data_IF_200585251403
#
_entry.id   IF_200585251403
#
_cell.length_a   1.000
_cell.length_b   1.000
_cell.length_c   1.000
_cell.angle_alpha   90.00
_cell.angle_beta   90.00
_cell.angle_gamma   90.00
#
_symmetry.space_group_name_H-M   'P 1'
#
loop_
_entity.id
_entity.type
_entity.pdbx_description
1 polymer ?
#
# COMPACT_ATOMS: atom_id res chain seq x y z
N UNK A 1 -0.74 12.96 -17.30
CA UNK A 1 0.18 12.24 -16.81
C UNK A 1 -0.36 10.80 -17.06
N UNK A 2 0.59 9.31 -17.41
CA UNK A 2 0.11 8.29 -17.51
C UNK A 2 0.20 7.81 -15.98
N UNK A 3 -0.33 6.17 -15.69
CA UNK A 3 -0.09 5.73 -14.70
C UNK A 3 1.22 5.44 -13.61
N UNK A 4 1.97 5.21 -15.01
CA UNK A 4 3.58 4.87 -14.36
C UNK A 4 4.01 6.17 -14.08
N UNK A 5 3.79 7.36 -14.45
CA UNK A 5 4.45 8.68 -13.99
C UNK A 5 3.93 9.24 -12.64
N UNK A 6 2.64 8.73 -12.24
CA UNK A 6 1.64 9.27 -11.35
C UNK A 6 2.93 7.90 -10.60
N UNK A 7 2.33 6.87 -10.21
CA UNK A 7 3.19 6.36 -9.65
C UNK A 7 4.48 6.44 -9.31
N UNK A 8 5.26 6.52 -10.11
CA UNK A 8 6.50 7.60 -9.96
C UNK A 8 7.04 8.57 -8.86
N UNK A 9 5.94 9.32 -9.09
CA UNK A 9 6.04 10.61 -8.59
C UNK A 9 5.22 10.39 -6.68
N UNK A 10 4.35 9.31 -6.67
CA UNK A 10 4.18 8.54 -5.56
C UNK A 10 5.13 8.10 -4.64
N UNK A 11 6.18 7.34 -5.30
CA UNK A 11 7.00 6.43 -4.75
C UNK A 11 8.65 7.49 -4.30
N UNK A 12 8.38 8.67 -5.09
CA UNK A 12 9.52 10.14 -4.34
C UNK A 12 9.12 10.79 -3.32
N UNK A 13 7.70 10.89 -3.66
CA UNK A 13 6.90 11.22 -2.34
C UNK A 13 7.02 10.92 -1.04
N UNK A 14 6.86 9.08 -0.62
CA UNK A 14 7.11 8.39 0.03
C UNK A 14 8.92 8.60 0.31
N UNK A 15 9.56 8.54 -0.70
CA UNK A 15 11.05 8.25 -0.30
C UNK A 15 11.20 9.95 0.38
N UNK A 16 10.36 10.70 -0.08
CA UNK A 16 10.81 12.40 0.86
C UNK A 16 9.99 12.47 2.36
N UNK A 17 8.92 11.78 2.41
CA UNK A 17 8.77 11.41 3.93
C UNK A 17 9.26 10.75 4.97
N UNK A 18 9.58 9.49 4.04
CA UNK A 18 11.23 8.44 4.97
C UNK A 18 11.78 9.44 5.11
N UNK A 19 12.77 10.08 4.32
CA UNK A 19 14.19 10.93 4.42
C UNK A 19 13.66 12.21 5.31
N UNK A 20 12.55 12.94 5.75
CA UNK A 20 12.13 13.76 6.40
C UNK A 20 11.94 13.01 8.03
N UNK A 21 11.51 11.82 8.06
CA UNK A 21 11.44 10.70 9.21
C UNK A 21 12.60 10.67 9.85
N UNK A 22 13.95 10.27 8.62
CA UNK A 22 14.89 10.32 9.21
C UNK A 22 16.17 11.35 9.50
N UNK A 23 15.89 12.64 9.10
CA UNK A 23 16.63 13.71 9.43
C UNK A 23 15.63 14.19 10.39
N UNK A 24 14.95 14.05 11.18
CA UNK A 24 14.21 14.12 12.31
C UNK A 24 14.54 13.04 13.49
N UNK A 25 14.89 12.32 12.83
CA UNK A 25 15.42 10.84 13.83
C UNK A 25 14.57 10.25 14.63
N UNK A 26 13.10 10.66 13.96
CA UNK A 26 11.42 9.71 14.03
C UNK A 26 11.41 8.62 13.21
N UNK A 27 12.27 8.22 12.24
CA UNK A 27 11.93 7.56 11.86
C UNK A 27 12.24 5.54 12.80
N UNK A 28 12.80 6.21 13.87
CA UNK A 28 13.53 4.85 14.86
C UNK A 28 12.09 4.06 15.43
N UNK A 29 11.04 5.49 15.24
CA UNK A 29 9.37 4.63 16.54
C UNK A 29 8.38 5.32 15.46
N UNK A 30 8.75 4.93 14.05
CA UNK A 30 7.77 4.57 13.34
C UNK A 30 7.11 3.17 12.60
N UNK A 31 6.11 3.18 12.71
CA UNK A 31 5.29 2.72 11.64
C UNK A 31 4.54 3.05 10.26
N UNK A 32 5.05 2.64 9.37
CA UNK A 32 4.79 2.64 7.98
C UNK A 32 4.12 1.76 7.29
N UNK A 33 2.48 1.96 7.17
CA UNK A 33 1.70 1.80 5.99
C UNK A 33 1.73 2.20 5.00
N UNK A 34 1.89 1.06 3.69
CA UNK A 34 1.21 1.09 2.78
C UNK A 34 0.50 -0.06 1.77
N UNK A 35 -0.79 0.71 1.61
CA UNK A 35 -1.95 0.26 0.95
C UNK A 35 -2.76 0.65 -0.44
N UNK A 36 -3.87 0.38 -0.60
CA UNK A 36 -4.53 0.59 -1.99
C UNK A 36 -5.57 0.69 -1.38
N UNK A 37 -6.63 1.64 -1.86
CA UNK A 37 -8.35 0.99 -1.00
C UNK A 37 -8.73 0.37 -1.95
N UNK A 38 -8.65 -0.05 -3.27
CA UNK A 38 -9.39 -0.81 -4.11
C UNK A 38 -8.55 -1.03 -5.33
N UNK A 39 -8.89 -2.32 -6.29
CA UNK A 39 -7.88 -2.67 -7.24
C UNK A 39 -7.99 -1.57 -8.13
N UNK A 40 -7.27 -2.02 -9.02
CA UNK A 40 -6.53 -1.01 -10.14
C UNK A 40 -7.83 -0.50 -11.30
N UNK A 41 -8.54 0.19 -11.72
CA UNK A 41 -9.38 0.25 -12.86
C UNK A 41 -8.38 -0.25 -14.28
N UNK A 42 -8.79 -1.69 -14.63
CA UNK A 42 -7.31 -1.74 -15.95
C UNK A 42 -8.37 -1.31 -17.00
N UNK A 43 -9.11 -0.54 -17.37
CA UNK A 43 -10.49 -0.41 -18.43
C UNK A 43 -11.29 0.96 -18.19
N UNK A 44 -11.49 1.98 -19.26
CA UNK A 44 -12.29 2.71 -18.95
C UNK A 44 -11.80 4.59 -19.47
N UNK A 45 -13.33 5.21 -19.32
CA UNK A 45 -12.60 6.53 -20.49
C UNK A 45 -11.55 6.94 -19.57
N UNK A 46 -11.01 7.27 -18.26
CA UNK A 46 -9.90 8.07 -18.01
C UNK A 46 -8.77 7.14 -18.39
N UNK A 47 -7.65 7.85 -18.33
CA UNK A 47 -6.38 7.26 -18.80
C UNK A 47 -5.66 6.77 -17.89
N UNK A 48 -6.54 6.65 -16.46
CA UNK A 48 -5.68 6.26 -15.29
C UNK A 48 -5.52 4.74 -15.13
N UNK A 49 -5.29 4.02 -16.17
CA UNK A 49 -5.56 2.56 -16.27
C UNK A 49 -4.53 1.85 -15.44
N UNK A 50 -4.65 0.73 -14.51
CA UNK A 50 -3.08 -0.12 -13.68
C UNK A 50 -3.76 -1.59 -14.16
N UNK A 51 -3.28 -2.18 -13.50
CA UNK A 51 -3.08 -3.68 -13.67
C UNK A 51 -3.66 -4.25 -12.34
N UNK A 52 -3.99 -5.54 -12.59
CA UNK A 52 -4.23 -6.20 -11.37
C UNK A 52 -3.99 -7.30 -11.81
N UNK A 53 -3.02 -7.97 -12.82
CA UNK A 53 -2.57 -9.21 -13.09
C UNK A 53 -1.81 -9.91 -12.21
N UNK A 54 -1.93 -11.24 -11.74
CA UNK A 54 -2.78 -11.79 -12.25
C UNK A 54 -4.39 -12.13 -12.40
N UNK A 55 -4.82 -11.57 -11.17
CA UNK A 55 -5.91 -11.41 -10.44
C UNK A 55 -7.09 -11.38 -11.26
N UNK A 56 -8.28 -11.60 -11.40
CA UNK A 56 -9.57 -11.12 -12.13
C UNK A 56 -10.11 -10.39 -11.52
N UNK A 57 -10.86 -9.21 -12.75
CA UNK A 57 -11.32 -8.53 -12.23
C UNK A 57 -10.62 -6.86 -12.13
N UNK A 58 -11.39 -5.74 -11.55
CA UNK A 58 -10.95 -4.55 -11.56
C UNK A 58 -12.02 -3.96 -10.91
N UNK A 59 -11.23 -2.68 -10.26
CA UNK A 59 -12.10 -1.33 -9.59
C UNK A 59 -13.68 -1.68 -9.76
N UNK A 60 -14.69 -1.76 -8.82
CA UNK A 60 -15.68 -2.23 -8.65
C UNK A 60 -16.38 -3.17 -9.12
N UNK A 61 -15.60 -4.15 -8.45
CA UNK A 61 -15.98 -5.64 -9.29
C UNK A 61 -15.79 -6.55 -7.54
N UNK A 62 -16.50 -7.65 -7.53
CA UNK A 62 -16.01 -8.16 -6.29
C UNK A 62 -14.93 -9.25 -6.45
N UNK A 63 -14.49 -9.48 -7.47
CA UNK A 63 -13.25 -10.25 -8.10
C UNK A 63 -12.10 -10.18 -7.06
N UNK A 64 -11.03 -10.70 -6.99
CA UNK A 64 -10.17 -10.45 -6.54
C UNK A 64 -9.23 -9.19 -7.04
N UNK A 65 -8.94 -8.89 -8.47
CA UNK A 65 -8.36 -8.01 -8.81
C UNK A 65 -9.14 -6.53 -8.46
N UNK A 66 -10.52 -6.26 -8.03
CA UNK A 66 -11.33 -4.97 -7.38
C UNK A 66 -10.91 -5.09 -5.86
N UNK A 67 -11.07 -5.85 -4.85
CA UNK A 67 -11.17 -6.39 -3.43
C UNK A 67 -9.25 -6.44 -3.07
N UNK A 68 -8.54 -7.31 -3.75
CA UNK A 68 -7.40 -7.56 -3.16
C UNK A 68 -6.14 -6.87 -3.62
N UNK A 69 -5.78 -6.17 -2.28
CA UNK A 69 -4.23 -5.09 -2.66
C UNK A 69 -2.96 -5.67 -2.57
N UNK A 70 -2.33 -4.36 -2.27
CA UNK A 70 -1.06 -4.52 -1.80
C UNK A 70 -1.28 -4.07 -0.44
N UNK A 71 -0.27 -4.82 0.50
CA UNK A 71 -0.16 -4.46 1.65
C UNK A 71 0.86 -4.21 2.48
N UNK A 72 1.71 -3.37 2.67
CA UNK A 72 3.16 -3.86 3.28
C UNK A 72 3.43 -2.52 4.01
N UNK A 73 3.86 -3.17 5.18
CA UNK A 73 4.44 -2.40 7.02
C UNK A 73 5.45 -2.52 6.69
N UNK A 74 6.37 -1.69 7.59
CA UNK A 74 7.64 -1.48 7.72
C UNK A 74 7.84 -0.48 9.32
N UNK A 75 8.32 -0.88 9.64
CA UNK A 75 9.45 -0.51 11.14
C UNK A 75 10.55 -1.07 11.60
N UNK A 76 11.43 -0.24 12.18
CA UNK A 76 12.47 -0.61 12.49
C UNK A 76 12.45 -1.63 14.07
N UNK A 77 11.22 -1.39 14.34
CA UNK A 77 10.28 -2.02 15.40
C UNK A 77 10.60 -4.11 15.34
N UNK A 78 9.72 -4.16 14.04
CA UNK A 78 9.18 -5.08 13.51
C UNK A 78 9.98 -6.63 13.88
N UNK A 79 10.25 -7.82 14.64
CA UNK A 79 10.75 -8.76 14.23
C UNK A 79 10.68 -9.31 12.95
N UNK A 80 12.01 -10.11 12.97
CA UNK A 80 11.62 -11.67 11.52
C UNK A 80 11.06 -10.41 10.47
N UNK A 81 11.75 -9.40 10.05
CA UNK A 81 11.79 -8.82 9.00
C UNK A 81 13.12 -9.00 8.23
N UNK A 82 13.22 -9.51 6.28
CA UNK A 82 12.21 -8.96 5.72
C UNK A 82 10.89 -10.60 5.46
N UNK A 83 9.99 -10.43 5.40
CA UNK A 83 8.71 -11.81 5.72
C UNK A 83 7.98 -11.55 4.57
N UNK A 84 7.11 -12.25 4.07
CA UNK A 84 5.78 -12.21 3.43
C UNK A 84 5.17 -13.29 4.36
N UNK A 85 3.74 -12.53 4.59
CA UNK A 85 2.66 -13.23 5.19
C UNK A 85 1.69 -13.41 4.52
N UNK A 86 1.34 -14.62 3.95
CA UNK A 86 0.20 -15.27 3.13
C UNK A 86 -1.38 -15.24 4.23
N UNK A 87 -1.25 -14.46 5.36
CA UNK A 87 -2.33 -14.49 6.05
C UNK A 87 -3.68 -13.58 5.39
N UNK A 88 -4.98 -14.18 5.31
CA UNK A 88 -5.84 -13.01 5.24
C UNK A 88 -6.04 -12.27 6.03
N UNK A 89 -5.72 -10.50 5.51
CA UNK A 89 -6.15 -9.12 6.12
C UNK A 89 -7.27 -8.84 5.21
N UNK A 90 -8.21 -8.03 5.86
CA UNK A 90 -9.11 -7.21 5.87
C UNK A 90 -8.53 -5.50 6.06
N UNK A 91 -8.89 -4.41 5.50
CA UNK A 91 -8.78 -3.35 5.68
C UNK A 91 -9.46 -2.44 7.13
N UNK A 92 -10.73 -3.13 7.15
CA UNK A 92 -11.11 -2.86 9.18
C UNK A 92 -9.99 -3.43 9.97
N UNK A 93 -9.30 -4.46 9.73
CA UNK A 93 -8.27 -4.97 10.77
C UNK A 93 -6.96 -3.72 11.42
N UNK A 94 -7.09 -2.45 10.24
CA UNK A 94 -6.07 -1.70 10.47
C UNK A 94 -6.34 -0.92 11.87
N UNK A 95 -7.60 -0.86 12.21
CA UNK A 95 -8.07 0.08 13.14
C UNK A 95 -7.58 -0.30 14.87
N UNK A 96 -7.93 -1.89 14.84
CA UNK A 96 -7.12 -2.19 16.23
C UNK A 96 -5.94 -2.72 15.77
N UNK A 97 -5.35 -2.94 15.10
CA UNK A 97 -3.91 -3.22 14.80
C UNK A 97 -3.01 -1.69 15.12
N UNK A 98 -3.62 -0.48 14.36
CA UNK A 98 -2.88 0.30 14.76
C UNK A 98 -3.34 1.29 16.78
N UNK A 99 -4.40 0.83 16.65
CA UNK A 99 -4.85 0.42 18.05
C UNK A 99 -4.07 0.31 18.63
N UNK A 100 -3.28 -0.96 18.67
CA UNK A 100 -2.95 -1.94 19.77
C UNK A 100 -1.31 -1.69 19.76
N UNK A 101 -0.78 -0.85 18.97
CA UNK A 101 0.40 -0.69 18.58
C UNK A 101 0.67 0.48 19.20
N UNK A 102 -0.19 1.94 19.61
CA UNK A 102 0.14 2.87 20.27
C UNK A 102 -0.04 3.13 21.33
#
# INVERSE_FOLDING_TARGET
>A
MNVAAMVSKLDESVGRIMGALQRKGMLGDSIIVFISDNGAPTKGESPNWGSNYPLRGIKDTLWEGGVRVLGLVWSPLLQQTPRVSNQVMHVTDWLPTLYTAA
#
